data_IF_145396999652
#
_entry.id   IF_145396999652
#
_cell.length_a   1.000
_cell.length_b   1.000
_cell.length_c   1.000
_cell.angle_alpha   90.00
_cell.angle_beta   90.00
_cell.angle_gamma   90.00
#
_symmetry.space_group_name_H-M   'P 1'
#
loop_
_entity.id
_entity.type
_entity.pdbx_description
1 polymer ?
#
# COMPACT_ATOMS: atom_id res chain seq x y z
N UNK A 1 -22.85 -2.51 -15.70
CA UNK A 1 -23.44 -1.77 -14.33
C UNK A 1 -22.42 -0.56 -14.55
N UNK A 2 -22.67 0.71 -14.03
CA UNK A 2 -21.20 1.77 -13.94
C UNK A 2 -20.23 1.10 -12.47
N UNK A 3 -19.41 1.43 -12.67
CA UNK A 3 -18.73 0.74 -11.70
C UNK A 3 -18.37 2.27 -10.86
N UNK A 4 -19.32 2.36 -9.65
CA UNK A 4 -18.85 3.79 -8.90
C UNK A 4 -17.29 3.24 -8.27
N UNK A 5 -17.27 4.76 -8.37
CA UNK A 5 -15.56 5.06 -8.20
C UNK A 5 -15.54 5.68 -6.97
N UNK A 6 -14.44 5.41 -6.32
CA UNK A 6 -14.04 6.01 -4.46
C UNK A 6 -13.57 6.99 -4.52
N UNK A 7 -13.63 7.74 -3.91
CA UNK A 7 -13.35 8.97 -2.91
C UNK A 7 -12.41 8.85 -1.88
N UNK A 8 -11.61 9.52 -2.50
CA UNK A 8 -10.59 9.53 -1.31
C UNK A 8 -11.14 10.64 -0.05
N UNK A 9 -11.17 10.30 1.21
CA UNK A 9 -11.81 10.86 2.39
C UNK A 9 -10.47 12.24 2.78
N UNK A 10 -10.96 13.46 2.33
CA UNK A 10 -9.54 14.53 2.75
C UNK A 10 -9.49 14.67 4.22
N UNK A 11 -8.73 15.38 4.98
CA UNK A 11 -8.77 15.74 6.28
C UNK A 11 -9.57 17.31 6.26
N UNK A 12 -10.20 17.81 7.40
CA UNK A 12 -10.78 18.67 7.34
C UNK A 12 -9.95 19.89 7.54
N UNK A 13 -8.48 20.14 8.01
CA UNK A 13 -7.76 20.88 8.31
C UNK A 13 -6.32 20.66 8.16
N UNK A 14 -5.54 21.54 8.02
CA UNK A 14 -4.36 21.74 7.27
C UNK A 14 -3.03 21.81 8.68
N UNK A 15 -3.60 21.62 9.56
CA UNK A 15 -2.72 21.95 10.63
C UNK A 15 -1.65 20.91 10.72
N UNK A 16 -0.75 21.29 11.05
CA UNK A 16 0.73 20.31 11.38
C UNK A 16 -0.03 18.78 12.25
N UNK A 17 -1.23 19.18 13.30
CA UNK A 17 -1.37 18.04 14.25
C UNK A 17 -2.16 17.41 13.40
N UNK A 18 -3.19 17.98 12.46
CA UNK A 18 -4.16 17.14 11.57
C UNK A 18 -3.22 16.00 10.37
N UNK A 19 -2.20 16.55 9.84
CA UNK A 19 -1.45 15.84 8.67
C UNK A 19 -0.94 14.94 9.30
N UNK A 20 -0.31 15.46 10.84
CA UNK A 20 0.01 14.03 11.75
C UNK A 20 -0.92 13.31 11.89
N UNK A 21 -1.64 13.31 12.20
CA UNK A 21 -2.73 12.07 12.80
C UNK A 21 -3.55 11.32 11.57
N UNK A 22 -3.85 12.28 10.18
CA UNK A 22 -4.22 11.38 8.63
C UNK A 22 -3.25 10.74 8.77
N UNK A 23 -2.02 10.85 8.50
CA UNK A 23 -0.31 9.93 8.11
C UNK A 23 -0.38 8.75 9.05
N UNK A 24 -0.75 8.67 10.05
CA UNK A 24 -0.60 7.69 11.24
C UNK A 24 -1.61 6.80 11.14
N UNK A 25 -2.83 7.20 10.87
CA UNK A 25 -3.93 6.14 10.68
C UNK A 25 -4.15 5.79 9.54
N UNK A 26 -3.54 6.63 8.22
CA UNK A 26 -3.56 5.74 6.95
C UNK A 26 -2.54 4.83 6.58
N UNK A 27 -1.30 4.87 7.92
CA UNK A 27 -0.10 4.38 7.77
C UNK A 27 -0.85 2.64 8.39
N UNK A 28 -1.12 3.10 9.72
CA UNK A 28 -1.66 1.94 10.90
C UNK A 28 -2.47 1.13 9.83
N UNK A 29 -3.83 1.70 9.59
CA UNK A 29 -4.30 0.85 8.67
C UNK A 29 -4.15 0.15 7.25
N UNK A 30 -3.52 0.60 7.01
CA UNK A 30 -2.50 0.06 5.62
C UNK A 30 -1.74 -1.66 6.22
N UNK A 31 -1.13 -1.56 7.56
CA UNK A 31 -0.22 -2.65 7.80
C UNK A 31 -1.39 -3.19 8.34
N UNK A 32 -2.18 -2.98 9.44
CA UNK A 32 -3.64 -3.99 9.32
C UNK A 32 -4.04 -4.80 8.48
N UNK A 33 -4.32 -3.99 7.50
CA UNK A 33 -5.13 -4.66 6.37
C UNK A 33 -3.94 -5.84 5.53
N UNK A 34 -2.57 -5.17 5.40
CA UNK A 34 -2.07 -6.38 4.94
C UNK A 34 -1.91 -7.49 5.86
N UNK A 35 -1.90 -7.50 7.45
CA UNK A 35 -1.47 -8.15 8.43
C UNK A 35 -3.07 -9.23 7.85
N UNK A 36 -4.37 -8.53 7.80
CA UNK A 36 -5.71 -8.97 7.31
C UNK A 36 -5.07 -10.28 6.19
N UNK A 37 -4.63 -9.83 5.15
CA UNK A 37 -4.67 -10.13 4.23
C UNK A 37 -3.95 -11.50 4.07
N UNK A 38 -2.64 -11.75 4.75
CA UNK A 38 -1.75 -12.79 4.88
C UNK A 38 -2.75 -13.62 5.99
N UNK A 39 -3.09 -13.12 6.47
CA UNK A 39 -3.30 -14.08 7.50
C UNK A 39 -5.04 -15.10 6.70
N UNK A 40 -6.06 -14.45 6.07
CA UNK A 40 -7.06 -14.47 5.76
C UNK A 40 -7.08 -15.49 4.16
N UNK A 41 -5.78 -15.21 3.69
CA UNK A 41 -5.75 -15.27 2.19
C UNK A 41 -4.40 -16.09 1.17
N UNK A 42 -3.46 -16.84 2.74
CA UNK A 42 -2.45 -17.83 2.61
C UNK A 42 -1.91 -16.90 1.48
N UNK A 43 -1.15 -15.66 1.39
CA UNK A 43 -0.26 -14.57 0.49
C UNK A 43 0.49 -14.30 1.74
N UNK A 44 1.88 -13.76 1.00
CA UNK A 44 2.94 -12.96 1.69
C UNK A 44 2.74 -11.42 0.66
N UNK A 45 2.87 -10.46 1.74
CA UNK A 45 2.90 -8.86 1.35
C UNK A 45 4.24 -8.29 1.92
N UNK A 46 4.96 -7.92 1.77
CA UNK A 46 5.91 -6.70 1.60
C UNK A 46 5.35 -5.75 1.43
N UNK A 47 5.65 -4.58 2.58
CA UNK A 47 5.51 -3.09 2.50
C UNK A 47 6.21 -2.25 2.76
N UNK A 48 6.38 -1.43 2.03
CA UNK A 48 7.90 -0.56 2.86
C UNK A 48 7.46 0.96 2.05
N UNK A 49 7.45 1.80 3.08
CA UNK A 49 6.70 3.42 3.01
C UNK A 49 8.24 4.02 3.51
N UNK A 50 8.54 5.41 2.60
CA UNK A 50 9.38 6.07 2.65
C UNK A 50 8.70 7.10 3.16
N UNK A 51 8.74 8.04 4.07
CA UNK A 51 8.28 9.60 4.16
C UNK A 51 9.27 10.10 3.47
N UNK A 52 8.72 11.28 2.34
CA UNK A 52 9.49 11.77 1.04
C UNK A 52 10.18 13.16 2.52
N UNK A 53 9.51 13.81 3.32
CA UNK A 53 9.77 14.55 3.77
C UNK A 53 11.21 15.36 4.85
N UNK A 54 11.09 13.78 5.18
CA UNK A 54 12.34 12.96 6.46
C UNK A 54 13.06 11.92 5.87
N UNK A 55 12.82 11.51 4.91
CA UNK A 55 13.27 10.20 4.55
C UNK A 55 13.06 9.13 5.65
N UNK A 56 12.52 9.32 6.34
CA UNK A 56 12.33 7.56 7.92
C UNK A 56 10.96 7.12 6.61
N UNK A 57 12.01 5.59 6.89
CA UNK A 57 11.55 4.37 6.40
C UNK A 57 10.79 3.53 7.14
N UNK A 58 9.48 2.59 7.11
CA UNK A 58 9.07 1.89 7.95
C UNK A 58 8.52 1.02 7.12
N UNK A 59 8.85 -0.77 7.15
CA UNK A 59 8.56 -1.35 6.32
C UNK A 59 7.40 -2.26 7.15
N UNK A 60 6.93 -3.46 6.70
CA UNK A 60 6.54 -4.82 7.44
C UNK A 60 6.42 -5.73 6.42
N UNK A 61 6.97 -6.85 6.51
CA UNK A 61 7.25 -8.54 5.78
C UNK A 61 6.79 -9.36 6.64
N UNK A 62 5.60 -10.34 6.01
CA UNK A 62 5.16 -11.56 6.47
C UNK A 62 5.74 -12.87 6.69
N UNK A 63 6.90 -12.74 5.19
CA UNK A 63 8.14 -13.80 5.59
C UNK A 63 9.12 -12.96 5.39
N UNK A 64 10.37 -13.32 6.12
CA UNK A 64 12.06 -12.80 6.01
C UNK A 64 12.57 -12.76 4.51
N UNK A 65 12.05 -14.37 3.71
CA UNK A 65 12.61 -14.45 2.00
C UNK A 65 11.88 -13.09 1.12
N UNK A 66 10.57 -13.09 1.84
CA UNK A 66 9.68 -12.28 1.28
C UNK A 66 9.81 -10.47 0.59
N UNK A 67 10.05 -9.47 -0.21
CA UNK A 67 9.71 -10.09 -1.66
C UNK A 67 11.17 -10.74 -2.14
N UNK A 68 10.90 -11.07 -3.63
CA UNK A 68 11.92 -11.70 -4.70
C UNK A 68 12.68 -10.45 -4.84
N UNK A 69 13.91 -10.44 -5.42
CA UNK A 69 14.33 -9.55 -5.95
C UNK A 69 13.73 -9.23 -7.81
N UNK A 70 14.15 -8.22 -8.23
CA UNK A 70 13.44 -8.05 -9.45
C UNK A 70 14.00 -9.10 -10.78
N UNK A 71 14.97 -9.49 -10.70
CA UNK A 71 15.64 -10.26 -11.45
C UNK A 71 14.72 -11.77 -11.52
N UNK A 72 14.61 -12.14 -10.34
CA UNK A 72 13.72 -13.68 -10.15
C UNK A 72 11.99 -13.66 -10.34
N UNK A 73 11.57 -11.83 -10.38
CA UNK A 73 9.92 -11.91 -11.24
C UNK A 73 10.28 -12.01 -12.31
N UNK A 74 11.30 -12.00 -13.35
CA UNK A 74 11.37 -12.04 -14.58
C UNK A 74 11.42 -13.77 -14.83
N UNK A 75 11.82 -14.17 -14.19
CA UNK A 75 11.72 -15.45 -14.52
C UNK A 75 10.75 -16.89 -13.79
N UNK A 76 9.82 -15.80 -12.77
CA UNK A 76 8.89 -16.62 -11.97
C UNK A 76 7.31 -17.20 -13.01
N UNK A 77 7.31 -18.20 -12.60
CA UNK A 77 5.95 -18.60 -12.86
C UNK A 77 4.85 -19.23 -11.46
N UNK A 78 3.58 -18.59 -11.93
CA UNK A 78 2.93 -17.62 -12.79
C UNK A 78 3.27 -16.33 -13.30
N UNK A 79 3.90 -15.91 -14.37
CA UNK A 79 4.02 -14.53 -14.63
C UNK A 79 3.38 -13.58 -13.83
N UNK A 80 4.25 -12.65 -13.26
CA UNK A 80 3.63 -11.65 -12.21
C UNK A 80 3.49 -10.59 -13.06
N UNK A 81 2.17 -9.90 -12.25
CA UNK A 81 1.53 -9.08 -12.93
C UNK A 81 1.64 -7.69 -11.59
N UNK A 82 2.68 -6.78 -12.71
CA UNK A 82 2.46 -5.41 -12.16
C UNK A 82 1.02 -4.88 -12.13
N UNK A 83 0.59 -4.24 -10.40
CA UNK A 83 0.23 -3.17 -10.63
C UNK A 83 0.44 -1.66 -10.64
N UNK A 84 -0.27 -0.85 -11.78
CA UNK A 84 0.17 0.07 -11.68
C UNK A 84 -0.35 1.57 -10.61
N UNK A 85 0.21 2.89 -10.54
CA UNK A 85 -0.39 3.89 -10.06
C UNK A 85 -1.72 4.24 -10.99
N UNK A 86 -2.18 4.17 -12.34
CA UNK A 86 -2.63 4.47 -13.09
C UNK A 86 -3.69 3.42 -12.92
N UNK A 87 -3.62 2.38 -12.87
CA UNK A 87 -4.40 1.33 -12.61
C UNK A 87 -5.55 1.63 -11.60
N UNK A 88 -4.65 1.67 -10.13
CA UNK A 88 -4.99 2.04 -9.41
C UNK A 88 -6.07 3.39 -8.92
N UNK A 89 -5.30 4.28 -9.72
CA UNK A 89 -5.93 6.11 -9.63
C UNK A 89 -7.10 5.66 -10.61
N UNK A 90 -7.55 4.93 -11.59
CA UNK A 90 -8.50 4.83 -12.17
C UNK A 90 -9.96 4.41 -11.37
N UNK A 91 -9.49 4.08 -10.12
CA UNK A 91 -10.61 3.55 -9.74
C UNK A 91 -11.34 4.67 -8.57
N UNK A 92 -10.52 5.74 -8.47
CA UNK A 92 -11.12 7.08 -7.77
C UNK A 92 -11.63 8.26 -8.92
N UNK A 93 -12.19 8.54 -7.95
CA UNK A 93 -12.67 10.24 -8.58
C UNK A 93 -11.75 11.19 -8.64
N UNK A 94 -11.69 12.03 -9.80
CA UNK A 94 -10.86 12.50 -10.02
C UNK A 94 -10.54 13.67 -9.01
#
# INVERSE_FOLDING_TARGET
MAIKKRTIRRRRSDSSKAKCQQRNRRRVHLFLKAFEYCRECDADICLMIRLKHNGQVVFFKSDSDWPFPEEQLATHYPKPKQVTWQELAAQYES
#
